data_IF_551544114954
#
_entry.id   IF_551544114954
#
_cell.length_a   1.000
_cell.length_b   1.000
_cell.length_c   1.000
_cell.angle_alpha   90.00
_cell.angle_beta   90.00
_cell.angle_gamma   90.00
#
_symmetry.space_group_name_H-M   'P 1'
#
loop_
_entity.id
_entity.type
_entity.pdbx_description
1 polymer ?
#
# COMPACT_ATOMS: atom_id res chain seq x y z
N UNK A 1 5.58 2.88 21.36
CA UNK A 1 5.35 2.16 22.67
C UNK A 1 5.13 1.13 22.33
N UNK A 2 3.51 0.85 21.37
CA UNK A 2 2.84 -0.32 21.23
C UNK A 2 4.01 -1.65 20.82
N UNK A 3 4.81 -1.39 20.10
CA UNK A 3 6.46 -1.95 19.06
C UNK A 3 6.87 -2.72 20.00
N UNK A 4 7.18 -1.71 20.74
CA UNK A 4 8.41 -2.28 22.15
C UNK A 4 7.34 -3.21 22.98
N UNK A 5 6.36 -3.37 23.40
CA UNK A 5 5.50 -4.35 24.10
C UNK A 5 4.84 -5.20 22.95
N UNK A 6 5.27 -5.03 22.37
CA UNK A 6 4.83 -6.66 21.18
C UNK A 6 6.38 -7.68 21.02
N UNK A 7 7.46 -6.73 20.81
CA UNK A 7 8.69 -7.22 21.14
C UNK A 7 9.29 -7.65 22.27
N UNK A 8 8.62 -7.49 22.82
CA UNK A 8 9.28 -7.55 24.42
C UNK A 8 10.55 -6.80 24.94
N UNK A 9 10.45 -5.57 24.53
CA UNK A 9 11.98 -4.92 24.83
C UNK A 9 11.78 -4.19 26.64
N UNK A 10 12.81 -3.59 26.89
CA UNK A 10 13.18 -3.36 28.21
C UNK A 10 12.56 -1.96 28.60
N UNK A 11 13.11 -0.94 27.28
CA UNK A 11 12.40 0.37 27.01
C UNK A 11 11.91 0.84 25.72
N UNK A 12 11.06 1.76 25.70
CA UNK A 12 10.88 2.89 24.42
C UNK A 12 12.07 3.12 24.05
N UNK A 13 12.22 3.27 23.01
CA UNK A 13 12.95 4.14 22.60
C UNK A 13 12.64 4.51 21.00
N UNK A 14 12.34 6.22 21.48
CA UNK A 14 11.80 7.00 20.25
C UNK A 14 12.46 7.63 18.96
N UNK A 15 11.89 7.51 17.82
CA UNK A 15 12.96 7.91 17.23
C UNK A 15 13.55 9.18 16.71
N UNK A 16 13.72 10.10 15.64
CA UNK A 16 13.90 11.35 15.79
C UNK A 16 12.89 12.26 15.68
N UNK A 17 13.04 13.78 16.40
CA UNK A 17 12.29 14.27 16.63
C UNK A 17 11.48 15.00 15.03
N UNK A 18 10.36 14.73 14.97
CA UNK A 18 9.55 15.07 13.33
C UNK A 18 9.91 16.33 12.85
N UNK A 19 9.38 16.48 12.32
CA UNK A 19 9.85 18.13 11.66
C UNK A 19 8.52 19.05 11.89
N UNK A 20 8.93 19.95 12.63
CA UNK A 20 7.39 20.45 13.10
C UNK A 20 7.05 20.80 14.10
N UNK A 21 7.34 19.72 15.07
CA UNK A 21 7.23 19.75 16.09
C UNK A 21 8.27 20.44 17.15
N UNK A 22 7.72 21.19 18.20
CA UNK A 22 8.53 21.73 19.30
C UNK A 22 9.11 20.19 20.05
N UNK A 23 10.16 20.37 20.75
CA UNK A 23 11.26 19.17 21.63
C UNK A 23 10.64 19.40 22.92
N UNK A 24 9.83 20.52 23.44
CA UNK A 24 9.32 20.32 24.27
C UNK A 24 7.69 19.46 24.51
N UNK A 25 7.30 19.29 23.72
CA UNK A 25 5.81 18.90 23.31
C UNK A 25 6.65 17.64 23.09
N UNK A 26 7.28 17.17 22.25
CA UNK A 26 7.59 15.95 21.81
C UNK A 26 8.35 15.02 22.89
N UNK A 27 9.26 16.29 24.02
CA UNK A 27 9.06 15.05 25.22
C UNK A 27 8.16 14.93 26.16
N UNK A 28 7.22 15.78 26.17
CA UNK A 28 6.01 15.63 26.71
C UNK A 28 5.16 14.42 26.52
N UNK A 29 4.69 14.01 25.08
CA UNK A 29 4.44 13.22 24.50
C UNK A 29 5.01 11.25 25.03
N UNK A 30 6.49 11.33 24.63
CA UNK A 30 7.43 10.67 25.04
C UNK A 30 7.37 10.22 26.51
N UNK A 31 7.42 11.37 27.24
CA UNK A 31 7.19 10.63 28.65
C UNK A 31 6.22 10.33 29.08
N UNK A 32 4.74 10.74 28.68
CA UNK A 32 3.28 9.97 28.91
C UNK A 32 3.74 8.63 28.30
N UNK A 33 3.90 8.30 26.90
CA UNK A 33 3.80 7.00 26.37
C UNK A 33 5.21 5.94 27.59
N UNK A 34 6.34 6.34 27.68
CA UNK A 34 7.33 5.88 28.74
C UNK A 34 6.33 5.20 30.15
N UNK A 35 6.03 6.64 30.51
CA UNK A 35 4.97 6.07 31.50
C UNK A 35 4.07 4.92 31.56
N UNK A 36 3.16 5.14 30.10
CA UNK A 36 2.09 4.07 30.38
C UNK A 36 2.70 2.96 29.90
N UNK A 37 4.27 2.70 29.38
CA UNK A 37 4.77 1.80 29.50
C UNK A 37 5.53 0.58 30.40
N UNK A 38 5.80 1.69 31.40
CA UNK A 38 6.27 1.32 32.63
C UNK A 38 4.78 0.64 33.43
N UNK A 39 4.12 0.97 33.37
CA UNK A 39 2.91 0.71 34.63
C UNK A 39 2.13 -0.33 34.01
N UNK A 40 1.91 -0.68 32.44
CA UNK A 40 1.57 -2.22 31.94
C UNK A 40 2.11 -3.50 32.30
N UNK A 41 3.60 -2.89 31.91
CA UNK A 41 5.01 -3.92 32.63
C UNK A 41 4.69 -4.39 33.65
N UNK A 42 5.05 -3.07 34.57
CA UNK A 42 5.01 -3.27 36.00
C UNK A 42 3.52 -4.03 36.59
N UNK A 43 2.56 -4.39 35.79
CA UNK A 43 1.19 -5.05 36.47
C UNK A 43 1.41 -6.43 35.53
N UNK A 44 2.16 -6.75 34.28
CA UNK A 44 2.23 -7.73 33.78
C UNK A 44 3.39 -8.88 34.68
N UNK A 45 4.52 -7.41 34.99
CA UNK A 45 5.37 -8.47 35.88
C UNK A 45 4.80 -8.49 37.36
N UNK A 46 4.05 -8.30 37.83
CA UNK A 46 3.59 -8.37 39.24
C UNK A 46 2.47 -9.26 39.39
N UNK A 47 1.66 -9.52 38.47
CA UNK A 47 1.07 -10.96 37.89
C UNK A 47 1.98 -12.42 37.85
N UNK A 48 3.18 -12.07 36.81
CA UNK A 48 4.24 -13.50 37.46
C UNK A 48 4.75 -13.40 38.17
N UNK A 49 5.08 -12.26 39.32
CA UNK A 49 5.66 -12.24 41.01
C UNK A 49 4.50 -12.69 41.88
N UNK A 50 3.51 -12.76 41.86
CA UNK A 50 2.02 -13.25 42.43
C UNK A 50 1.97 -14.50 41.86
N UNK A 51 2.35 -15.23 40.94
CA UNK A 51 2.27 -16.37 40.08
C UNK A 51 3.19 -17.33 40.79
N UNK A 52 4.38 -17.18 40.91
CA UNK A 52 5.59 -17.89 41.29
C UNK A 52 5.78 -18.04 42.43
N UNK A 53 5.38 -16.70 43.63
CA UNK A 53 5.28 -17.02 44.56
C UNK A 53 3.98 -18.13 45.65
N UNK A 54 2.76 -17.99 44.59
CA UNK A 54 1.98 -19.21 44.54
C UNK A 54 2.26 -20.34 44.28
N UNK A 55 3.37 -20.64 43.32
CA UNK A 55 3.75 -21.86 43.35
C UNK A 55 4.91 -22.62 44.19
N UNK A 56 5.74 -21.43 44.36
CA UNK A 56 6.32 -21.82 45.71
C UNK A 56 6.02 -22.16 46.90
N UNK A 57 4.56 -21.48 47.52
CA UNK A 57 3.54 -21.67 48.58
C UNK A 57 3.12 -23.37 48.46
N UNK A 58 2.49 -23.49 47.20
CA UNK A 58 2.03 -24.75 46.87
C UNK A 58 3.39 -26.02 46.89
N UNK A 59 4.77 -25.77 46.17
CA UNK A 59 5.42 -26.60 46.64
C UNK A 59 6.12 -26.89 47.82
N UNK A 60 6.10 -26.23 48.84
CA UNK A 60 5.91 -26.05 49.78
C UNK A 60 5.27 -27.20 50.92
N UNK A 61 3.92 -27.23 50.70
CA UNK A 61 2.73 -27.95 50.83
C UNK A 61 2.72 -28.79 50.78
N UNK A 62 3.48 -29.33 49.38
CA UNK A 62 3.67 -30.64 48.60
C UNK A 62 4.65 -31.15 49.23
N UNK A 63 5.87 -30.55 49.51
CA UNK A 63 6.65 -31.11 50.44
C UNK A 63 6.92 -31.79 51.97
N UNK A 64 5.73 -30.63 52.91
CA UNK A 64 5.11 -31.36 53.82
C UNK A 64 3.61 -32.44 53.55
N UNK A 65 3.32 -32.60 52.74
CA UNK A 65 2.20 -33.79 52.37
C UNK A 65 2.78 -34.75 52.32
N UNK A 66 4.13 -34.62 51.04
CA UNK A 66 4.92 -35.64 50.74
C UNK A 66 5.48 -36.58 51.98
N UNK A 67 6.15 -35.92 53.39
CA UNK A 67 6.67 -36.23 54.10
C UNK A 67 5.70 -37.02 55.06
N UNK A 68 4.44 -36.67 55.49
CA UNK A 68 3.43 -37.28 55.64
C UNK A 68 3.31 -38.42 55.18
N UNK A 69 3.20 -38.39 53.93
CA UNK A 69 2.64 -39.96 52.90
C UNK A 69 3.77 -40.78 53.02
N UNK A 70 5.09 -40.32 53.37
CA UNK A 70 6.33 -41.26 53.84
C UNK A 70 6.25 -41.93 54.92
N UNK A 71 6.25 -41.14 55.75
CA UNK A 71 5.74 -41.45 57.41
C UNK A 71 3.96 -42.73 57.63
N UNK A 72 3.21 -42.47 57.12
CA UNK A 72 1.64 -43.05 56.84
C UNK A 72 2.32 -44.67 56.26
N UNK A 73 2.67 -44.48 55.09
CA UNK A 73 3.51 -45.83 54.37
C UNK A 73 4.04 -46.58 55.18
N UNK A 74 5.03 -46.04 56.01
CA UNK A 74 6.08 -46.54 56.31
C UNK A 74 5.35 -47.62 57.61
N UNK A 75 4.33 -46.60 58.27
CA UNK A 75 3.37 -47.71 59.58
C UNK A 75 2.69 -48.74 59.04
N UNK A 76 2.32 -48.10 57.31
CA UNK A 76 1.35 -49.31 56.40
C UNK A 76 1.84 -50.61 56.34
N UNK A 77 3.14 -50.17 55.80
CA UNK A 77 4.10 -51.48 55.12
C UNK A 77 4.15 -52.49 56.90
N UNK A 78 4.60 -51.72 57.92
CA UNK A 78 5.20 -52.08 59.70
C UNK A 78 4.32 -53.39 59.78
N UNK A 79 2.88 -53.11 59.32
CA UNK A 79 1.25 -52.81 59.76
C UNK A 79 1.21 -54.91 58.74
N UNK A 80 1.54 -54.44 57.46
CA UNK A 80 1.44 -55.21 56.93
C UNK A 80 2.55 -57.11 57.07
N UNK A 81 3.41 -56.32 57.16
CA UNK A 81 4.34 -57.36 58.24
C UNK A 81 4.03 -58.16 59.19
N UNK A 82 3.70 -57.57 60.44
CA UNK A 82 2.83 -58.08 61.32
C UNK A 82 1.79 -58.42 60.82
N UNK A 83 0.81 -58.40 60.05
CA UNK A 83 -0.57 -58.97 59.57
C UNK A 83 0.36 -60.23 59.47
N UNK A 84 0.98 -60.28 58.41
CA UNK A 84 1.83 -61.70 57.19
C UNK A 84 2.17 -62.84 58.46
N UNK A 85 2.60 -62.15 59.41
CA UNK A 85 3.40 -63.10 60.19
C UNK A 85 2.46 -63.93 61.20
N UNK A 86 1.17 -63.29 61.86
CA UNK A 86 0.05 -63.18 62.39
C UNK A 86 -0.96 -64.25 62.48
N UNK A 87 -0.63 -63.95 60.65
CA UNK A 87 -2.29 -65.22 59.95
C UNK A 87 -1.23 -66.04 60.00
N UNK A 88 0.02 -66.49 59.61
CA UNK A 88 0.48 -67.40 59.81
C UNK A 88 0.68 -68.05 61.04
N UNK A 89 0.47 -67.38 62.09
CA UNK A 89 0.59 -68.56 63.47
C UNK A 89 -0.77 -68.36 63.66
N UNK A 90 -2.17 -67.67 62.93
CA UNK A 90 -3.58 -67.57 62.91
C UNK A 90 -3.35 -68.55 62.76
N UNK A 91 -3.10 -69.14 61.17
CA UNK A 91 -3.07 -70.69 60.31
C UNK A 91 -3.20 -72.01 61.23
N UNK A 92 -1.91 -71.69 62.17
CA UNK A 92 -1.34 -72.87 63.16
C UNK A 92 -2.38 -73.01 64.44
N UNK A 93 -3.71 -72.24 64.61
CA UNK A 93 -4.19 -72.06 65.80
C UNK A 93 -3.34 -71.61 66.88
N UNK A 94 -2.93 -70.72 66.51
CA UNK A 94 -1.76 -70.58 67.83
C UNK A 94 -2.25 -69.22 68.54
N UNK A 95 -2.88 -68.34 67.85
CA UNK A 95 -3.47 -66.82 68.26
C UNK A 95 -5.27 -66.61 67.94
N UNK A 96 -5.43 -65.81 68.68
CA UNK A 96 -6.81 -65.27 68.34
C UNK A 96 -7.63 -64.70 67.40
N UNK A 97 -8.38 -64.94 66.40
CA UNK A 97 -8.76 -64.53 65.40
C UNK A 97 -9.12 -62.88 65.68
N UNK A 98 -9.83 -62.53 66.98
CA UNK A 98 -9.69 -60.99 67.07
C UNK A 98 -8.38 -60.27 66.71
N UNK A 99 -7.73 -60.96 67.26
CA UNK A 99 -6.16 -59.97 66.91
C UNK A 99 -5.67 -60.05 65.25
N UNK A 100 -6.06 -60.92 64.42
CA UNK A 100 -6.14 -60.76 62.96
C UNK A 100 -6.68 -59.50 62.59
N UNK A 101 -8.17 -59.69 62.92
CA UNK A 101 -9.36 -58.96 62.63
C UNK A 101 -8.88 -57.13 62.76
N UNK A 102 -8.36 -57.34 64.36
CA UNK A 102 -7.95 -55.49 64.37
C UNK A 102 -6.90 -55.33 63.87
N UNK A 103 -5.92 -55.87 63.67
CA UNK A 103 -5.03 -55.36 62.94
C UNK A 103 -5.25 -55.12 61.31
N UNK A 104 -6.18 -56.20 60.82
CA UNK A 104 -6.60 -55.85 59.20
C UNK A 104 -7.73 -54.16 59.42
N UNK A 105 -8.50 -53.92 60.44
CA UNK A 105 -8.98 -53.01 60.33
C UNK A 105 -7.87 -51.89 60.73
N UNK A 106 -6.58 -51.97 61.09
CA UNK A 106 -5.55 -50.93 61.25
C UNK A 106 -5.04 -50.73 59.59
N UNK A 107 -4.66 -51.81 59.04
CA UNK A 107 -4.40 -51.31 57.80
C UNK A 107 -4.96 -51.01 57.17
N UNK A 108 -6.71 -51.35 56.94
CA UNK A 108 -7.64 -50.86 56.17
C UNK A 108 -7.87 -49.35 56.58
N UNK A 109 -7.21 -48.57 57.73
CA UNK A 109 -7.41 -47.17 58.25
C UNK A 109 -6.07 -46.79 57.87
N UNK A 110 -4.98 -46.89 57.76
CA UNK A 110 -3.56 -46.29 57.40
C UNK A 110 -3.46 -46.71 56.29
N UNK A 111 -4.22 -47.45 55.12
CA UNK A 111 -4.74 -47.64 53.68
C UNK A 111 -5.61 -46.30 52.85
N UNK A 112 -6.45 -46.28 53.62
CA UNK A 112 -7.39 -45.25 53.74
C UNK A 112 -6.71 -43.77 53.43
N UNK A 113 -5.47 -43.36 54.70
CA UNK A 113 -5.20 -42.46 54.99
C UNK A 113 -4.20 -42.02 53.52
N UNK A 114 -3.29 -43.36 53.12
CA UNK A 114 -2.12 -43.26 52.38
C UNK A 114 -2.72 -42.72 51.27
N UNK A 115 -4.25 -43.24 50.53
CA UNK A 115 -4.69 -42.57 49.72
C UNK A 115 -5.75 -41.04 49.83
N UNK A 116 -6.12 -40.61 50.92
CA UNK A 116 -6.23 -39.53 50.80
C UNK A 116 -5.13 -38.44 50.82
N UNK A 117 -3.89 -38.42 51.24
CA UNK A 117 -2.70 -37.80 51.66
C UNK A 117 -1.99 -38.17 49.80
N UNK A 118 -2.41 -39.33 49.05
CA UNK A 118 -1.83 -39.13 47.64
C UNK A 118 -2.86 -38.31 46.83
N UNK A 119 -4.37 -38.20 47.29
CA UNK A 119 -5.52 -37.32 46.68
C UNK A 119 -5.05 -35.96 46.28
N UNK A 120 -4.72 -35.56 48.32
CA UNK A 120 -3.98 -33.98 48.50
C UNK A 120 -2.59 -33.86 47.79
N UNK A 121 -1.85 -34.44 47.51
CA UNK A 121 -1.20 -34.26 46.92
C UNK A 121 -1.46 -34.50 45.22
N UNK A 122 -2.39 -35.05 44.66
CA UNK A 122 -3.04 -34.89 43.58
C UNK A 122 -3.77 -33.26 42.96
N UNK A 123 -4.30 -32.86 44.02
CA UNK A 123 -4.56 -31.65 44.61
C UNK A 123 -4.15 -30.51 44.06
N UNK A 124 -2.54 -30.10 45.44
CA UNK A 124 -1.78 -29.45 44.95
C UNK A 124 -1.08 -29.29 43.88
N UNK A 125 -0.86 -30.01 43.15
CA UNK A 125 -0.06 -30.15 41.62
C UNK A 125 -1.34 -29.82 40.45
N UNK A 126 -2.34 -29.94 40.37
CA UNK A 126 -3.51 -29.46 39.89
C UNK A 126 -3.53 -28.07 39.84
N UNK A 127 -3.39 -27.37 41.55
CA UNK A 127 -3.59 -26.30 41.89
C UNK A 127 -2.23 -25.29 41.04
N UNK A 128 -0.61 -25.93 40.99
CA UNK A 128 0.16 -25.14 40.35
C UNK A 128 -0.30 -25.15 38.84
N UNK A 129 -1.15 -26.30 38.03
CA UNK A 129 -0.67 -26.03 37.04
C UNK A 129 -2.19 -25.24 36.30
N UNK A 130 -2.84 -24.83 37.25
CA UNK A 130 -4.00 -24.00 37.36
C UNK A 130 -3.47 -22.38 37.26
N UNK A 131 -2.17 -21.62 38.31
CA UNK A 131 -1.94 -20.70 38.32
C UNK A 131 -0.87 -20.81 37.87
N UNK A 132 -0.32 -21.44 36.92
CA UNK A 132 0.63 -21.46 35.69
C UNK A 132 0.03 -21.38 34.51
N UNK A 133 -1.04 -22.17 33.69
CA UNK A 133 -1.87 -21.47 33.00
C UNK A 133 -2.65 -20.27 32.86
N UNK A 134 -2.85 -20.13 34.28
CA UNK A 134 -3.42 -18.44 34.72
C UNK A 134 -2.59 -17.47 34.36
N UNK A 135 -0.90 -17.29 34.57
CA UNK A 135 -0.14 -16.71 34.27
C UNK A 135 -0.15 -16.37 32.86
N UNK A 136 0.12 -17.67 31.77
CA UNK A 136 0.14 -17.69 30.62
C UNK A 136 -1.45 -17.24 29.80
N UNK A 137 -2.30 -17.03 30.13
CA UNK A 137 -3.13 -16.51 29.85
C UNK A 137 -2.95 -15.15 29.79
N UNK A 138 -2.67 -14.41 31.44
CA UNK A 138 -2.79 -13.31 30.84
C UNK A 138 -1.60 -12.46 30.37
N UNK A 139 -0.53 -13.52 29.94
CA UNK A 139 0.56 -12.85 29.09
C UNK A 139 -0.09 -12.77 27.54
N UNK A 140 -0.84 -13.90 27.57
CA UNK A 140 -1.64 -14.05 25.89
C UNK A 140 -2.85 -12.58 25.65
N UNK A 141 -3.30 -12.46 27.12
CA UNK A 141 -4.27 -11.25 26.58
C UNK A 141 -3.76 -10.16 27.22
N UNK A 142 -2.44 -10.31 27.12
CA UNK A 142 -1.63 -8.80 27.24
C UNK A 142 -1.30 -8.11 25.77
N UNK A 143 -0.53 -9.11 25.19
CA UNK A 143 -0.44 -9.75 24.16
C UNK A 143 -1.38 -9.31 22.82
N UNK A 144 -2.50 -10.40 22.90
CA UNK A 144 -3.55 -9.55 21.97
C UNK A 144 -4.09 -8.30 22.15
N UNK A 145 -4.10 -7.45 23.28
CA UNK A 145 -4.21 -6.40 23.48
C UNK A 145 -3.26 -5.09 22.80
N UNK A 146 -1.88 -5.62 23.14
CA UNK A 146 -1.00 -4.98 22.52
C UNK A 146 -1.25 -4.67 20.82
N UNK A 147 -1.32 -6.06 19.89
CA UNK A 147 -1.87 -6.69 18.80
C UNK A 147 -2.56 -5.49 18.34
N UNK A 148 -3.89 -5.71 19.19
CA UNK A 148 -4.96 -4.83 18.59
C UNK A 148 -5.08 -3.46 18.75
N UNK A 149 -4.46 -2.66 19.77
CA UNK A 149 -4.06 -1.54 19.93
C UNK A 149 -3.29 -0.85 18.85
N UNK A 150 -1.89 -1.89 18.36
CA UNK A 150 -1.09 -1.36 17.31
C UNK A 150 -1.77 -1.08 15.90
N UNK A 151 -2.93 -2.22 15.73
CA UNK A 151 -3.58 -2.09 14.74
C UNK A 151 -4.52 -0.99 14.61
N UNK A 152 -4.89 -0.67 14.95
CA UNK A 152 -6.08 0.72 15.90
C UNK A 152 -4.56 1.80 15.20
N UNK A 153 -3.88 1.99 15.77
CA UNK A 153 -2.88 2.84 15.80
C UNK A 153 -2.40 3.00 14.19
N UNK A 154 -2.13 2.06 13.82
CA UNK A 154 -1.25 1.77 12.50
C UNK A 154 -2.80 2.39 11.27
N UNK A 155 -3.51 1.45 11.26
CA UNK A 155 -4.86 2.36 10.63
C UNK A 155 -4.99 3.54 10.46
N UNK A 156 -5.09 4.17 11.90
CA UNK A 156 -5.37 5.60 12.20
C UNK A 156 -4.06 6.42 11.75
N UNK A 157 -2.76 5.93 11.41
CA UNK A 157 -1.84 6.44 11.09
C UNK A 157 -2.04 6.75 9.63
N UNK A 158 -2.22 5.80 8.47
CA UNK A 158 -2.65 5.39 7.29
C UNK A 158 -3.61 6.46 6.46
N UNK A 159 -4.80 6.68 7.61
CA UNK A 159 -5.79 7.60 7.43
C UNK A 159 -5.29 9.30 7.59
N UNK A 160 -4.63 9.33 9.04
CA UNK A 160 -3.81 10.63 8.60
C UNK A 160 -2.99 11.02 8.08
N UNK A 161 -2.21 10.27 7.19
CA UNK A 161 -1.62 10.29 6.15
C UNK A 161 -2.16 10.64 4.72
N UNK A 162 -2.86 9.69 4.26
CA UNK A 162 -3.98 9.88 2.90
C UNK A 162 -4.75 11.48 3.10
N UNK A 163 -4.96 11.78 4.19
CA UNK A 163 -5.51 13.07 4.67
C UNK A 163 -4.44 14.41 4.51
N UNK A 164 -3.57 14.11 4.81
CA UNK A 164 -2.00 15.13 4.75
C UNK A 164 -2.11 15.20 3.24
N UNK A 165 -1.63 14.01 2.54
CA UNK A 165 -1.59 14.03 1.15
C UNK A 165 -2.71 14.62 -0.03
N UNK A 166 -3.86 14.11 0.80
CA UNK A 166 -4.98 14.93 0.00
C UNK A 166 -4.58 16.85 0.57
N UNK A 167 -4.63 16.92 1.73
CA UNK A 167 -4.31 18.53 2.12
C UNK A 167 -2.89 19.06 1.36
N UNK A 168 -1.74 18.54 1.18
CA UNK A 168 -0.67 19.73 0.44
C UNK A 168 -1.09 19.02 -0.92
N UNK A 169 -1.69 18.59 -1.55
CA UNK A 169 -2.17 18.14 -3.18
C UNK A 169 -3.14 19.50 -3.41
N UNK A 170 -4.20 19.84 -2.24
CA UNK A 170 -5.45 21.30 -2.39
C UNK A 170 -4.78 22.23 -2.16
N UNK A 171 -3.69 22.36 -1.36
CA UNK A 171 -2.94 23.41 -1.12
C UNK A 171 -1.55 23.95 -2.27
N UNK A 172 -1.20 22.98 -3.29
CA UNK A 172 -0.39 22.87 -4.39
C UNK A 172 -1.45 23.69 -5.25
N UNK A 173 -2.34 23.29 -5.17
CA UNK A 173 -3.17 23.54 -6.60
C UNK A 173 -3.75 25.04 -6.40
N UNK A 174 -3.29 25.50 -4.87
CA UNK A 174 -3.92 27.21 -4.73
C UNK A 174 -2.30 28.02 -5.34
N UNK A 175 -1.41 27.82 -5.75
CA UNK A 175 -0.72 27.97 -6.67
C UNK A 175 -0.46 27.48 -8.28
N UNK A 176 -1.21 28.78 -8.74
CA UNK A 176 -1.34 28.04 -10.15
C UNK A 176 -0.39 28.35 -11.26
N UNK A 177 0.36 27.53 -11.68
CA UNK A 177 2.01 28.03 -12.35
C UNK A 177 1.40 27.84 -13.66
N UNK A 178 2.46 28.20 -14.41
CA UNK A 178 2.63 28.11 -16.02
C UNK A 178 3.44 26.87 -16.34
N UNK A 179 2.86 26.10 -16.99
CA UNK A 179 3.45 24.47 -17.70
C UNK A 179 4.33 24.43 -18.20
N UNK A 180 4.85 25.79 -19.21
CA UNK A 180 5.51 25.92 -19.86
C UNK A 180 6.08 27.38 -20.27
N UNK A 181 7.37 27.64 -20.74
CA UNK A 181 7.70 29.00 -21.10
C UNK A 181 6.92 29.64 -21.75
N UNK A 182 6.36 30.74 -22.05
CA UNK A 182 5.76 31.25 -22.95
C UNK A 182 4.84 32.75 -23.29
N UNK A 183 4.42 33.29 -23.92
CA UNK A 183 4.11 34.65 -24.05
C UNK A 183 2.27 34.40 -24.04
N UNK A 184 1.99 35.26 -22.51
CA UNK A 184 0.69 35.05 -22.28
C UNK A 184 -0.30 35.58 -23.08
N UNK A 185 -1.65 34.73 -23.77
CA UNK A 185 -2.67 35.26 -24.65
C UNK A 185 -3.54 35.05 -23.66
N UNK A 186 -5.14 36.02 -24.25
CA UNK A 186 -6.15 36.02 -23.93
C UNK A 186 -6.48 35.94 -22.38
N UNK A 187 -5.91 36.61 -21.25
CA UNK A 187 -6.28 36.79 -20.01
C UNK A 187 -7.66 37.01 -19.53
N UNK A 188 -8.51 36.07 -19.16
CA UNK A 188 -9.43 36.46 -18.43
C UNK A 188 -9.77 36.99 -17.37
N UNK A 189 -8.79 36.86 -16.47
CA UNK A 189 -8.59 36.93 -15.07
C UNK A 189 -7.94 38.39 -14.64
N UNK A 190 -8.48 39.45 -14.46
CA UNK A 190 -8.08 40.31 -14.62
C UNK A 190 -8.42 41.56 -13.14
N UNK A 191 -8.64 40.91 -12.42
CA UNK A 191 -9.32 41.53 -10.93
C UNK A 191 -8.16 40.69 -10.05
N UNK A 192 -7.76 41.03 -8.70
CA UNK A 192 -7.18 40.84 -7.62
C UNK A 192 -7.92 40.77 -6.34
N UNK A 193 -8.41 39.38 -6.04
CA UNK A 193 -9.55 39.57 -5.23
C UNK A 193 -10.86 38.75 -6.12
N UNK A 194 -10.70 38.43 -6.95
CA UNK A 194 -11.95 37.86 -7.86
C UNK A 194 -12.34 36.30 -7.99
N UNK A 195 -13.00 36.36 -7.88
CA UNK A 195 -13.64 34.12 -8.37
C UNK A 195 -13.27 33.41 -9.40
N UNK A 196 -12.81 32.90 -9.40
CA UNK A 196 -12.87 32.10 -10.41
C UNK A 196 -13.28 30.73 -10.52
N UNK A 197 -14.40 30.33 -11.15
CA UNK A 197 -14.92 28.99 -11.02
C UNK A 197 -14.35 28.07 -11.11
N UNK A 198 -14.11 26.69 -10.89
CA UNK A 198 -13.29 25.29 -11.42
C UNK A 198 -13.82 25.44 -13.29
N UNK A 199 -12.32 24.78 -13.40
CA UNK A 199 -12.86 24.57 -15.25
C UNK A 199 -12.82 25.85 -15.54
N UNK A 200 -12.72 27.07 -15.23
CA UNK A 200 -12.51 28.19 -16.17
C UNK A 200 -11.47 28.21 -16.89
N UNK A 201 -11.20 28.86 -18.19
CA UNK A 201 -10.20 28.91 -18.23
C UNK A 201 -9.41 30.59 -18.15
N UNK A 202 -8.50 30.43 -17.61
CA UNK A 202 -7.85 31.92 -16.75
C UNK A 202 -7.22 32.38 -17.85
N UNK A 203 -6.17 31.97 -18.80
CA UNK A 203 -5.45 32.26 -19.77
C UNK A 203 -4.96 31.44 -20.32
N UNK A 204 -4.37 31.75 -21.68
CA UNK A 204 -3.94 31.09 -22.53
C UNK A 204 -2.49 31.14 -22.49
N UNK A 205 -1.25 30.15 -22.31
CA UNK A 205 0.21 30.05 -22.58
C UNK A 205 0.69 29.91 -24.01
N UNK A 206 0.93 30.14 -25.31
CA UNK A 206 1.92 30.02 -26.66
C UNK A 206 2.90 30.21 -25.72
N UNK A 207 3.67 28.70 -26.29
CA UNK A 207 5.00 28.49 -26.12
C UNK A 207 6.08 29.00 -26.71
N UNK A 208 7.34 29.39 -26.21
CA UNK A 208 8.18 29.73 -27.03
C UNK A 208 9.17 29.02 -27.34
N UNK A 209 9.65 28.63 -28.14
CA UNK A 209 10.91 27.87 -28.11
C UNK A 209 10.70 26.27 -28.66
N UNK A 210 9.29 25.69 -29.17
CA UNK A 210 8.85 25.05 -29.40
C UNK A 210 8.75 25.01 -30.50
N UNK A 211 10.08 23.93 -31.85
CA UNK A 211 9.92 24.44 -33.27
C UNK A 211 8.09 24.46 -33.87
N UNK A 212 8.41 25.50 -34.76
CA UNK A 212 7.22 25.12 -35.21
C UNK A 212 6.28 24.55 -36.50
N UNK A 213 5.14 23.63 -35.28
CA UNK A 213 3.94 22.60 -36.11
C UNK A 213 3.47 23.56 -37.56
N UNK A 214 3.52 22.68 -38.57
CA UNK A 214 2.73 23.25 -39.65
C UNK A 214 1.54 22.19 -40.03
N UNK A 215 0.33 22.76 -40.02
CA UNK A 215 -0.32 21.95 -40.28
C UNK A 215 -1.26 22.26 -41.82
N UNK A 216 -1.14 21.43 -42.33
CA UNK A 216 -2.38 21.45 -43.99
C UNK A 216 -3.23 21.01 -43.73
N UNK A 217 -4.45 21.71 -44.47
CA UNK A 217 -6.02 21.06 -44.53
C UNK A 217 -5.74 20.27 -46.31
N UNK A 218 -6.30 19.62 -46.06
CA UNK A 218 -6.08 18.84 -47.20
C UNK A 218 -7.84 18.10 -47.66
N UNK A 219 -8.18 18.81 -49.03
CA UNK A 219 -9.58 18.17 -49.20
C UNK A 219 -9.81 16.46 -49.43
N UNK A 220 -10.88 16.63 -48.93
CA UNK A 220 -11.05 14.66 -49.02
C UNK A 220 -11.10 13.79 -49.97
N UNK A 221 -11.62 14.88 -51.29
CA UNK A 221 -11.25 14.22 -52.36
C UNK A 221 -9.79 13.92 -53.07
N UNK A 222 -8.77 14.49 -52.64
CA UNK A 222 -7.25 14.91 -52.25
C UNK A 222 -6.64 13.72 -51.81
N UNK A 223 -7.11 13.43 -50.38
CA UNK A 223 -6.56 12.64 -49.29
C UNK A 223 -5.67 11.30 -50.03
N UNK A 224 -6.30 10.50 -50.75
CA UNK A 224 -5.72 9.09 -51.25
C UNK A 224 -4.00 9.03 -52.14
N UNK A 225 -3.79 10.74 -52.41
CA UNK A 225 -2.30 11.07 -52.83
C UNK A 225 -1.80 11.60 -51.77
N UNK A 226 -1.71 11.75 -50.86
CA UNK A 226 -1.26 12.03 -49.59
C UNK A 226 -0.75 10.66 -48.65
N UNK A 227 0.47 10.45 -48.06
CA UNK A 227 1.16 9.53 -47.69
C UNK A 227 2.49 9.80 -46.39
N UNK A 228 2.41 9.31 -45.40
CA UNK A 228 3.53 9.70 -43.93
C UNK A 228 4.51 9.17 -44.92
N UNK A 229 5.60 10.20 -44.82
CA UNK A 229 7.14 10.57 -45.31
C UNK A 229 7.50 11.14 -46.92
N UNK A 230 5.87 11.61 -47.76
CA UNK A 230 6.15 12.29 -48.75
C UNK A 230 6.70 14.01 -48.50
N UNK A 231 7.00 14.21 -49.22
CA UNK A 231 7.93 15.37 -49.20
C UNK A 231 7.12 16.55 -49.52
N UNK A 232 6.81 17.40 -49.17
CA UNK A 232 5.63 18.88 -49.51
C UNK A 232 6.68 19.82 -48.82
N UNK A 233 6.23 21.02 -50.36
CA UNK A 233 7.12 22.21 -50.53
C UNK A 233 6.20 23.31 -49.61
N UNK A 234 6.56 24.40 -48.93
CA UNK A 234 5.79 24.67 -48.05
C UNK A 234 5.99 26.47 -48.52
N UNK A 235 5.14 27.12 -48.68
CA UNK A 235 5.28 28.30 -49.48
C UNK A 235 4.50 29.72 -48.09
N UNK A 236 5.05 30.58 -47.61
CA UNK A 236 4.22 31.80 -47.13
C UNK A 236 3.89 32.28 -47.66
N UNK A 237 2.49 33.16 -48.37
CA UNK A 237 2.30 33.73 -49.06
C UNK A 237 1.93 35.27 -47.95
N UNK A 238 2.26 35.61 -46.47
CA UNK A 238 2.41 36.65 -45.86
C UNK A 238 3.90 37.13 -46.39
N UNK A 239 4.50 36.80 -46.54
CA UNK A 239 5.86 37.14 -47.20
C UNK A 239 6.02 37.23 -48.37
N UNK A 240 7.18 38.38 -49.11
CA UNK A 240 7.28 38.43 -50.38
C UNK A 240 8.01 37.38 -51.25
N UNK A 241 7.24 36.86 -52.48
CA UNK A 241 7.46 35.53 -53.03
C UNK A 241 9.21 35.57 -53.55
N UNK A 242 9.61 36.48 -53.74
CA UNK A 242 11.11 37.21 -54.24
C UNK A 242 11.95 37.23 -53.56
N UNK A 243 11.52 37.46 -51.84
CA UNK A 243 12.71 37.49 -50.82
C UNK A 243 12.85 36.08 -49.66
N UNK A 244 11.26 35.36 -50.03
CA UNK A 244 11.48 34.25 -49.19
C UNK A 244 10.99 32.75 -49.72
N UNK A 245 12.63 31.91 -49.53
CA UNK A 245 12.61 30.85 -50.56
C UNK A 245 11.70 30.22 -50.14
N UNK A 246 10.66 28.93 -51.08
CA UNK A 246 9.85 27.90 -50.25
C UNK A 246 10.88 26.62 -49.58
N UNK A 247 10.38 26.23 -48.54
CA UNK A 247 10.95 25.23 -47.90
C UNK A 247 10.06 23.78 -47.65
N UNK A 248 11.50 22.82 -47.87
CA UNK A 248 10.77 21.27 -47.88
C UNK A 248 10.45 20.98 -46.63
N UNK A 249 9.07 20.16 -46.39
CA UNK A 249 8.54 19.48 -45.04
C UNK A 249 8.75 18.29 -45.68
N UNK A 250 8.24 17.08 -44.59
CA UNK A 250 8.09 15.90 -44.54
C UNK A 250 6.33 15.48 -44.04
N UNK A 251 5.47 14.91 -44.80
CA UNK A 251 4.26 14.91 -44.00
C UNK A 251 4.80 13.60 -43.16
N UNK A 252 4.33 13.97 -41.95
CA UNK A 252 4.20 13.06 -40.88
C UNK A 252 3.52 12.37 -40.02
N UNK A 253 2.43 13.16 -39.84
CA UNK A 253 0.63 12.80 -39.59
C UNK A 253 0.40 13.17 -40.07
N UNK A 254 -1.42 12.01 -40.64
CA UNK A 254 -2.55 12.53 -41.08
C UNK A 254 -3.55 12.44 -40.40
N UNK A 255 -4.79 12.81 -40.27
CA UNK A 255 -5.73 13.02 -39.17
C UNK A 255 -6.38 11.24 -39.81
N UNK A 256 -6.79 10.73 -38.76
CA UNK A 256 -7.62 9.59 -38.98
C UNK A 256 -9.06 9.73 -39.70
N UNK A 257 -9.68 10.94 -39.61
CA UNK A 257 -11.05 11.65 -39.76
C UNK A 257 -11.21 13.09 -40.30
N UNK A 258 -12.23 12.90 -40.63
CA UNK A 258 -12.24 14.64 -41.45
C UNK A 258 -12.78 15.47 -40.75
N UNK A 259 -12.17 16.79 -40.44
CA UNK A 259 -12.47 17.79 -39.46
C UNK A 259 -13.12 19.00 -40.21
N UNK A 260 -14.35 19.51 -39.39
CA UNK A 260 -15.32 20.39 -40.33
C UNK A 260 -15.08 21.39 -39.92
N UNK A 261 -14.67 22.84 -40.45
CA UNK A 261 -14.41 24.22 -39.76
C UNK A 261 -15.45 24.47 -39.74
N UNK A 262 -15.99 24.70 -38.52
CA UNK A 262 -16.95 25.69 -38.44
C UNK A 262 -17.61 26.96 -38.51
N UNK A 263 -16.51 27.39 -39.63
CA UNK A 263 -17.24 28.96 -40.22
C UNK A 263 -17.88 28.57 -41.64
N UNK A 264 -16.58 27.97 -42.16
CA UNK A 264 -17.02 27.52 -43.62
C UNK A 264 -17.84 26.43 -43.92
N UNK A 265 -17.70 25.56 -42.90
CA UNK A 265 -18.61 24.57 -43.02
C UNK A 265 -18.27 23.31 -44.10
N UNK A 266 -16.43 23.19 -44.46
CA UNK A 266 -16.20 22.60 -45.38
C UNK A 266 -15.47 21.50 -44.27
N UNK A 267 -15.11 20.01 -44.88
CA UNK A 267 -14.74 19.41 -44.32
C UNK A 267 -13.18 18.74 -44.85
N UNK A 268 -12.10 18.67 -43.97
CA UNK A 268 -10.88 18.56 -44.68
C UNK A 268 -10.27 17.73 -43.91
N UNK A 269 -8.91 16.82 -44.40
CA UNK A 269 -7.93 15.99 -43.29
C UNK A 269 -6.71 16.95 -42.73
N UNK A 270 -6.72 17.00 -41.59
CA UNK A 270 -5.51 17.92 -40.86
C UNK A 270 -4.29 16.79 -41.39
N UNK A 271 -3.30 17.73 -42.21
CA UNK A 271 -2.02 16.96 -42.29
C UNK A 271 -1.07 17.66 -41.63
N UNK A 272 0.00 17.11 -40.45
CA UNK A 272 1.04 17.39 -40.34
C UNK A 272 2.56 17.73 -40.71
N UNK A 273 3.03 18.01 -40.76
CA UNK A 273 4.25 18.37 -42.23
C UNK A 273 5.28 18.86 -40.96
N UNK A 274 6.40 18.33 -41.08
CA UNK A 274 7.11 18.43 -40.06
C UNK A 274 8.54 19.13 -41.12
N UNK A 275 9.55 20.24 -40.80
CA UNK A 275 10.55 20.87 -41.34
C UNK A 275 11.53 20.54 -40.80
N UNK A 276 12.85 20.09 -41.36
CA UNK A 276 13.94 19.62 -40.81
C UNK A 276 14.83 21.56 -40.27
N UNK A 277 15.56 21.12 -39.02
CA UNK A 277 16.03 22.57 -38.75
C UNK A 277 16.92 23.56 -39.87
N UNK A 278 17.82 22.77 -40.69
CA UNK A 278 18.55 23.18 -42.44
C UNK A 278 17.21 23.50 -42.89
N UNK A 279 16.12 23.07 -43.50
CA UNK A 279 15.47 23.98 -44.45
C UNK A 279 14.55 25.20 -43.55
N UNK A 280 14.25 25.22 -42.06
CA UNK A 280 13.98 26.02 -41.68
C UNK A 280 15.42 27.30 -41.25
N UNK A 281 16.76 27.14 -40.88
CA UNK A 281 17.56 28.24 -41.13
C UNK A 281 17.24 28.70 -42.48
N UNK A 282 17.08 27.92 -43.56
CA UNK A 282 16.68 28.89 -45.17
C UNK A 282 15.75 29.93 -45.01
N UNK A 283 15.08 30.20 -44.06
CA UNK A 283 14.10 31.21 -43.82
C UNK A 283 15.05 32.51 -43.66
N UNK A 284 16.05 32.22 -42.63
CA UNK A 284 17.14 33.26 -42.40
C UNK A 284 16.16 34.22 -41.37
N UNK A 285 16.31 35.66 -41.78
CA UNK A 285 15.74 36.08 -40.43
C UNK A 285 13.74 36.25 -40.94
N UNK A 286 13.68 35.44 -41.47
CA UNK A 286 12.17 35.34 -41.26
C UNK A 286 11.16 34.88 -39.98
N UNK A 287 10.49 35.52 -39.21
CA UNK A 287 9.68 35.39 -37.95
C UNK A 287 8.60 34.57 -38.01
N UNK A 288 8.26 33.38 -38.00
CA UNK A 288 6.88 32.77 -38.58
C UNK A 288 6.64 32.83 -37.11
N UNK A 289 5.16 33.32 -37.20
CA UNK A 289 3.84 33.57 -35.84
C UNK A 289 3.01 32.69 -36.08
N UNK A 290 2.55 32.32 -34.69
CA UNK A 290 1.63 30.52 -34.99
C UNK A 290 -0.05 31.97 -35.34
N UNK A 291 -0.58 30.86 -36.60
CA UNK A 291 -1.75 31.27 -37.23
C UNK A 291 -1.35 31.81 -38.46
N UNK A 292 -0.21 32.24 -38.80
CA UNK A 292 -0.08 32.47 -40.61
C UNK A 292 -0.23 31.47 -41.57
N UNK A 293 -1.00 31.85 -42.43
CA UNK A 293 -1.51 31.06 -43.64
C UNK A 293 -0.20 30.90 -44.22
N UNK A 294 -0.12 29.12 -44.30
CA UNK A 294 1.08 28.68 -45.63
C UNK A 294 0.10 27.48 -46.60
N UNK A 295 0.75 27.83 -47.51
CA UNK A 295 0.47 27.36 -48.85
C UNK A 295 1.20 25.75 -49.26
N UNK A 296 0.73 24.83 -49.08
CA UNK A 296 1.30 23.72 -49.31
C UNK A 296 1.24 22.48 -50.81
N UNK A 297 2.27 22.57 -51.28
CA UNK A 297 2.29 21.61 -53.05
C UNK A 297 2.94 20.26 -52.40
N UNK A 298 1.84 19.45 -52.71
CA UNK A 298 2.06 17.64 -52.52
C UNK A 298 3.13 17.41 -53.76
N UNK A 299 4.26 16.74 -53.72
CA UNK A 299 4.32 16.25 -55.12
C UNK A 299 3.59 14.66 -55.34
N UNK A 300 3.05 14.47 -56.32
CA UNK A 300 1.85 13.49 -56.77
C UNK A 300 2.73 12.57 -57.62
N UNK A 301 2.31 11.42 -57.66
CA UNK A 301 3.27 10.18 -58.21
C UNK A 301 3.33 10.88 -59.73
N UNK A 302 4.86 11.24 -60.44
CA UNK A 302 5.18 11.09 -61.42
C UNK A 302 4.48 10.35 -62.71
N UNK A 303 3.31 11.11 -63.30
CA UNK A 303 2.59 10.09 -64.62
C UNK A 303 3.47 10.51 -65.79
N UNK A 304 3.47 9.25 -66.53
CA UNK A 304 3.76 9.47 -67.96
C UNK A 304 3.17 10.51 -68.96
N UNK A 305 3.79 11.10 -69.35
CA UNK A 305 2.67 11.74 -70.76
C UNK A 305 1.76 11.00 -71.29
N UNK A 306 2.29 9.93 -71.68
CA UNK A 306 1.45 8.48 -72.55
C UNK A 306 0.12 8.17 -71.70
N UNK A 307 0.24 8.16 -70.13
CA UNK A 307 -0.92 7.76 -69.75
C UNK A 307 -1.85 9.41 -69.55
N UNK A 308 -1.46 10.16 -69.30
CA UNK A 308 -2.13 11.39 -69.53
C UNK A 308 -3.08 11.41 -71.05
N UNK A 309 -2.48 10.83 -72.32
CA UNK A 309 -3.31 10.59 -73.29
C UNK A 309 -4.08 9.73 -73.35
N UNK A 310 -3.85 8.21 -72.56
CA UNK A 310 -4.98 6.85 -72.76
C UNK A 310 -5.37 6.84 -71.33
N UNK A 311 -5.76 7.70 -70.60
CA UNK A 311 -5.72 7.55 -69.21
C UNK A 311 -7.97 7.80 -69.77
N UNK A 312 -8.48 8.89 -70.46
CA UNK A 312 -9.56 9.55 -70.63
C UNK A 312 -10.01 8.33 -71.88
N UNK A 313 -9.40 7.83 -72.74
CA UNK A 313 -9.88 6.80 -73.65
C UNK A 313 -10.41 5.18 -72.88
N UNK A 314 -9.24 5.05 -72.15
CA UNK A 314 -9.51 3.79 -71.20
C UNK A 314 -10.79 3.83 -70.02
N UNK A 315 -11.24 4.96 -70.10
CA UNK A 315 -12.03 4.80 -68.88
C UNK A 315 -13.06 5.22 -69.36
N UNK A 316 -13.20 5.69 -71.00
CA UNK A 316 -14.80 5.56 -71.07
C UNK A 316 -15.17 4.39 -71.60
N UNK A 317 -13.78 3.19 -72.19
CA UNK A 317 -13.46 2.33 -72.82
C UNK A 317 -14.49 1.37 -71.63
N UNK A 318 -13.53 1.25 -70.13
CA UNK A 318 -13.95 0.89 -69.04
C UNK A 318 -15.77 0.86 -68.78
N UNK A 319 -16.15 2.57 -69.23
CA UNK A 319 -17.94 3.02 -68.54
C UNK A 319 -18.95 1.61 -69.82
N UNK A 320 -17.97 1.93 -70.83
CA UNK A 320 -18.58 1.64 -71.80
C UNK A 320 -18.89 0.06 -72.35
N UNK A 321 -17.83 -0.49 -71.39
CA UNK A 321 -18.19 -2.30 -71.07
C UNK A 321 -18.62 -2.54 -69.84
N UNK A 322 -19.43 -1.82 -69.24
CA UNK A 322 -19.91 -2.35 -67.74
C UNK A 322 -21.22 -2.22 -67.79
N UNK A 323 -21.89 -2.66 -68.58
CA UNK A 323 -23.61 -3.04 -68.75
C UNK A 323 -23.13 -4.56 -67.81
N UNK A 324 -23.45 -4.54 -66.88
CA UNK A 324 -24.80 -5.26 -66.07
C UNK A 324 -24.47 -5.33 -64.73
#
# INVERSE_FOLDING_TARGET
RLEAEFSGQKAVIFGKLPDGISNDLFEAYAGGERSVFDARRAVLDGQKAQTDEKRLQLENRISGVDAQLMAVRRQHDSVIEELAGLEELGANGLIPQSQILELQRREADLAGRVATLEADLAEQRNAISEAVLGATQAERTFQESVVGDLQDVRATIEEQTLELARVAADLARTEIRAPVDGIVHEMQVSTVGGVVAPEQEMLKIVPTGQGVDFEVWVHPVSIDSVYPGQTVQLRFPAFDPRRTPSIKGTVQTISPDTITDPATRQSYYAVGVVVSEEEMARLGSVELVPGMPISAFLQTHARSVLSYLVEPISNLLSVAFRED
#
